data_IF_451770540091
#
_entry.id   IF_451770540091
#
_cell.length_a   1.000
_cell.length_b   1.000
_cell.length_c   1.000
_cell.angle_alpha   90.00
_cell.angle_beta   90.00
_cell.angle_gamma   90.00
#
_symmetry.space_group_name_H-M   'P 1'
#
loop_
_entity.id
_entity.type
_entity.pdbx_description
1 polymer ?
#
# COMPACT_ATOMS: atom_id res chain seq x y z
N UNK A 1 -16.05 -5.62 -33.99
CA UNK A 1 -15.38 -6.08 -33.34
C UNK A 1 -14.15 -4.92 -32.66
N UNK A 2 -15.00 -4.10 -31.71
CA UNK A 2 -13.44 -3.09 -31.16
C UNK A 2 -12.87 -3.54 -29.92
N UNK A 3 -11.71 -3.63 -29.97
CA UNK A 3 -10.58 -4.25 -29.29
C UNK A 3 -10.76 -3.45 -27.91
N UNK A 4 -11.02 -3.49 -26.78
CA UNK A 4 -10.75 -3.46 -25.58
C UNK A 4 -9.35 -3.35 -25.22
N UNK A 5 -8.54 -2.13 -25.28
CA UNK A 5 -6.91 -2.34 -24.78
C UNK A 5 -6.60 -2.69 -23.46
N UNK A 6 -5.81 -3.73 -22.99
CA UNK A 6 -5.45 -4.00 -22.19
C UNK A 6 -4.86 -3.04 -21.15
N UNK A 7 -5.65 -1.73 -21.02
CA UNK A 7 -5.11 -0.68 -20.32
C UNK A 7 -5.03 -0.79 -18.29
N UNK A 8 -4.17 -1.60 -17.71
CA UNK A 8 -4.12 -1.24 -16.79
C UNK A 8 -4.08 0.57 -16.44
N UNK A 9 -4.43 0.77 -15.33
CA UNK A 9 -4.62 2.25 -14.52
C UNK A 9 -3.54 3.06 -15.10
N UNK A 10 -4.08 4.01 -15.96
CA UNK A 10 -2.94 4.96 -16.59
C UNK A 10 -3.42 5.97 -16.74
N UNK A 11 -2.60 7.36 -16.76
CA UNK A 11 -3.16 8.72 -16.83
C UNK A 11 -4.25 9.32 -15.84
N UNK A 12 -5.27 9.60 -16.02
CA UNK A 12 -5.99 10.68 -15.04
C UNK A 12 -7.08 9.52 -14.28
N UNK A 13 -6.82 7.80 -14.64
CA UNK A 13 -7.71 6.76 -13.99
C UNK A 13 -6.48 6.64 -12.62
N UNK A 14 -5.30 6.24 -13.47
CA UNK A 14 -3.98 6.35 -12.20
C UNK A 14 -4.36 7.25 -11.15
N UNK A 15 -3.70 8.67 -11.74
CA UNK A 15 -4.34 9.72 -11.07
C UNK A 15 -5.41 9.82 -9.81
N UNK A 16 -6.76 9.56 -10.10
CA UNK A 16 -7.86 9.69 -9.57
C UNK A 16 -7.44 8.40 -8.32
N UNK A 17 -7.33 7.18 -9.24
CA UNK A 17 -6.96 6.09 -7.73
C UNK A 17 -6.39 6.65 -6.98
N UNK A 18 -5.09 7.47 -7.17
CA UNK A 18 -4.07 7.67 -6.12
C UNK A 18 -4.81 8.44 -5.36
N UNK A 19 -5.53 9.75 -5.73
CA UNK A 19 -5.77 11.06 -4.75
C UNK A 19 -7.41 10.62 -4.32
N UNK A 20 -7.77 9.52 -4.51
CA UNK A 20 -9.12 9.20 -3.96
C UNK A 20 -8.50 8.07 -2.80
N UNK A 21 -7.56 6.93 -2.43
CA UNK A 21 -7.16 6.66 -1.40
C UNK A 21 -6.32 8.39 -1.12
N UNK A 22 -5.63 9.03 -1.61
CA UNK A 22 -5.21 10.17 -0.18
C UNK A 22 -6.18 10.58 0.36
N UNK A 23 -7.43 11.15 -0.18
CA UNK A 23 -8.85 11.45 0.40
C UNK A 23 -8.99 10.36 1.95
N UNK A 24 -8.84 9.17 1.79
CA UNK A 24 -9.41 7.89 2.67
C UNK A 24 -7.64 8.40 3.80
N UNK A 25 -6.65 8.28 3.13
CA UNK A 25 -5.72 8.49 4.36
C UNK A 25 -5.30 9.89 4.80
N UNK A 26 -5.80 10.95 4.46
CA UNK A 26 -5.58 12.12 4.60
C UNK A 26 -7.02 12.78 5.26
N UNK A 27 -7.51 12.83 4.46
CA UNK A 27 -9.20 13.58 4.54
C UNK A 27 -8.85 14.49 3.09
N UNK A 28 -8.09 14.68 2.80
CA UNK A 28 -7.75 15.31 1.02
C UNK A 28 -6.90 14.71 0.22
N UNK A 29 -7.41 15.47 -1.20
CA UNK A 29 -6.57 14.31 -2.78
C UNK A 29 -5.46 14.92 -2.85
N UNK A 30 -4.83 16.27 -2.46
CA UNK A 30 -3.44 16.34 -2.36
C UNK A 30 -2.39 15.17 -2.57
N UNK A 31 -0.85 15.44 -2.80
CA UNK A 31 0.12 14.66 -2.31
C UNK A 31 1.21 15.40 -1.23
N UNK A 32 0.83 14.59 -0.29
CA UNK A 32 1.40 15.28 1.04
C UNK A 32 2.98 14.53 0.82
N UNK A 33 3.61 14.95 -0.22
CA UNK A 33 5.11 14.31 -0.17
C UNK A 33 6.01 15.23 0.80
N UNK A 34 5.98 16.04 1.45
CA UNK A 34 6.57 16.94 2.57
C UNK A 34 6.29 16.18 4.16
N UNK A 35 5.35 15.46 3.97
CA UNK A 35 4.64 14.80 5.46
C UNK A 35 5.78 13.83 5.70
N UNK A 36 6.40 14.19 7.62
CA UNK A 36 7.20 13.55 8.23
C UNK A 36 7.22 13.55 9.77
N UNK A 37 6.39 12.29 10.58
CA UNK A 37 5.95 12.96 11.94
C UNK A 37 6.21 10.96 12.47
N UNK A 38 7.13 11.75 13.79
CA UNK A 38 7.07 10.06 14.70
C UNK A 38 5.74 10.15 15.36
N UNK A 39 4.97 9.22 14.91
CA UNK A 39 3.12 8.99 15.14
C UNK A 39 3.95 8.11 16.34
N UNK A 40 4.70 7.58 17.25
CA UNK A 40 4.89 6.88 18.30
C UNK A 40 4.60 5.20 18.33
N UNK A 41 4.02 5.03 17.10
CA UNK A 41 3.29 3.20 16.66
C UNK A 41 4.01 2.64 16.32
N UNK A 42 5.80 2.85 17.05
CA UNK A 42 6.77 1.46 16.98
C UNK A 42 7.74 1.26 15.51
N UNK A 43 6.77 2.22 14.58
CA UNK A 43 7.60 2.38 13.30
C UNK A 43 8.81 3.13 12.96
N UNK A 44 8.94 4.21 13.81
CA UNK A 44 10.04 5.47 13.66
C UNK A 44 9.19 6.80 13.03
N UNK A 45 10.19 7.26 12.39
CA UNK A 45 9.38 8.59 11.11
C UNK A 45 8.57 7.60 10.32
N UNK A 46 7.14 8.19 10.20
CA UNK A 46 6.31 8.00 8.91
C UNK A 46 6.44 9.40 7.79
N UNK A 47 6.45 9.22 7.27
CA UNK A 47 6.56 10.21 5.88
C UNK A 47 6.35 10.16 3.89
N UNK A 48 6.12 10.87 3.88
CA UNK A 48 5.60 10.80 2.80
C UNK A 48 4.43 10.13 2.06
N UNK A 49 4.31 9.75 0.82
CA UNK A 49 2.76 9.85 0.08
C UNK A 49 2.08 8.55 0.45
N UNK A 50 2.98 7.56 0.74
CA UNK A 50 2.71 6.35 1.53
C UNK A 50 2.86 5.84 2.67
N UNK A 51 3.01 6.99 4.18
CA UNK A 51 3.38 6.82 4.82
C UNK A 51 4.94 5.68 4.65
N UNK A 52 5.89 6.13 4.51
CA UNK A 52 7.19 5.44 4.43
C UNK A 52 7.73 5.54 5.77
N UNK A 53 8.51 4.14 6.39
CA UNK A 53 8.70 4.23 7.74
C UNK A 53 10.21 3.83 7.59
N UNK A 54 11.01 4.94 9.05
CA UNK A 54 12.05 4.84 8.75
C UNK A 54 12.62 3.22 9.64
N UNK A 55 12.08 3.01 10.18
CA UNK A 55 12.17 1.78 11.06
C UNK A 55 11.56 0.28 10.55
N UNK A 56 11.07 0.34 9.74
CA UNK A 56 10.67 -0.76 8.32
C UNK A 56 11.45 -0.99 6.82
N UNK A 57 12.28 0.37 6.97
CA UNK A 57 13.13 0.36 5.66
C UNK A 57 12.55 0.77 4.33
N UNK A 58 11.21 0.80 4.02
CA UNK A 58 10.77 1.28 2.92
C UNK A 58 10.84 2.28 3.13
N UNK A 59 11.30 3.87 4.17
CA UNK A 59 11.95 4.61 4.23
C UNK A 59 13.29 4.87 3.32
N UNK A 60 14.19 3.96 3.90
CA UNK A 60 15.32 4.03 3.21
C UNK A 60 15.19 3.56 1.93
N UNK A 61 14.35 2.82 1.18
CA UNK A 61 14.38 2.19 0.13
C UNK A 61 14.34 3.75 -1.16
N UNK A 62 13.37 4.21 -0.63
CA UNK A 62 12.62 5.71 -0.74
C UNK A 62 14.22 7.12 -1.12
N UNK A 63 14.92 6.75 0.58
CA UNK A 63 16.73 7.73 -0.04
C UNK A 63 17.13 6.87 -1.20
N UNK A 64 17.28 5.78 -0.85
CA UNK A 64 18.24 5.01 -2.13
C UNK A 64 18.03 5.13 -3.83
N UNK A 65 16.82 5.04 -3.97
CA UNK A 65 16.16 6.19 -4.98
C UNK A 65 16.65 6.98 -5.39
N UNK A 66 16.25 8.17 -5.04
CA UNK A 66 16.54 9.46 -4.92
C UNK A 66 18.01 9.44 -4.47
N UNK A 67 18.94 8.60 -3.64
CA UNK A 67 20.12 8.87 -4.29
C UNK A 67 20.69 8.62 -5.52
N UNK A 68 20.04 7.51 -6.07
CA UNK A 68 20.15 7.17 -8.11
C UNK A 68 20.06 8.52 -8.55
N UNK A 69 19.31 9.28 -8.24
CA UNK A 69 18.54 10.50 -9.09
C UNK A 69 19.67 11.55 -9.14
N UNK A 70 20.36 11.72 -7.84
CA UNK A 70 21.24 12.28 -7.80
C UNK A 70 22.73 12.53 -7.70
N UNK A 71 22.96 11.41 -7.87
CA UNK A 71 24.14 10.39 -7.80
C UNK A 71 24.83 10.33 -6.58
N UNK A 72 24.28 10.23 -5.60
CA UNK A 72 24.14 10.16 -4.15
C UNK A 72 24.98 11.37 -2.91
N UNK A 73 24.87 12.47 -3.93
CA UNK A 73 24.95 14.12 -3.39
C UNK A 73 24.04 14.97 -3.04
N UNK A 74 23.15 14.19 -1.72
CA UNK A 74 22.19 14.98 -1.32
C UNK A 74 22.00 14.99 0.36
N UNK A 75 21.16 15.86 0.64
CA UNK A 75 20.88 16.13 2.21
C UNK A 75 20.29 14.97 2.91
N UNK A 76 20.22 13.76 2.01
CA UNK A 76 19.66 12.75 3.04
C UNK A 76 20.72 11.71 3.53
N UNK A 77 22.15 11.98 2.84
CA UNK A 77 22.95 10.74 2.55
C UNK A 77 23.70 10.36 4.16
N UNK A 78 23.34 11.75 5.07
CA UNK A 78 24.35 12.24 6.21
C UNK A 78 22.94 11.23 7.21
N UNK A 79 21.75 11.07 6.93
CA UNK A 79 21.01 9.35 7.59
C UNK A 79 21.19 8.18 7.12
N UNK A 80 21.81 7.66 6.15
CA UNK A 80 22.07 6.29 5.58
C UNK A 80 22.61 5.31 6.68
N UNK A 81 23.64 5.63 7.34
CA UNK A 81 24.11 4.49 8.31
C UNK A 81 23.30 4.15 9.45
N UNK A 82 22.58 5.16 9.51
CA UNK A 82 21.60 5.25 11.09
C UNK A 82 20.01 4.68 10.27
N UNK A 83 19.66 4.96 9.40
CA UNK A 83 18.80 4.46 8.59
C UNK A 83 18.90 2.71 8.25
N UNK A 84 19.96 2.69 7.44
CA UNK A 84 20.40 0.99 7.28
C UNK A 84 20.35 -0.06 8.37
N UNK A 85 20.88 0.93 9.61
CA UNK A 85 20.99 -0.14 11.05
C UNK A 85 19.44 0.08 11.27
N UNK A 86 18.23 0.60 11.27
CA UNK A 86 17.29 0.70 12.04
C UNK A 86 16.57 -0.22 11.21
N UNK A 87 16.31 -0.18 9.58
CA UNK A 87 15.95 -1.21 8.86
C UNK A 87 16.16 -2.82 8.98
N UNK A 88 17.64 -2.82 9.53
CA UNK A 88 17.87 -4.33 9.74
C UNK A 88 17.98 -5.01 10.59
N UNK A 89 17.00 -4.09 11.92
CA UNK A 89 16.59 -4.93 12.74
C UNK A 89 14.93 -4.42 13.42
N UNK A 90 14.51 -3.30 12.17
CA UNK A 90 12.92 -3.20 12.63
C UNK A 90 12.75 -2.55 13.99
N UNK A 91 13.90 -1.50 14.06
CA UNK A 91 14.12 -0.69 14.97
C UNK A 91 13.62 0.63 15.04
N UNK A 92 12.31 1.25 15.92
CA UNK A 92 11.37 2.44 15.61
C UNK A 92 12.40 3.61 16.34
N UNK A 93 13.61 3.02 17.09
CA UNK A 93 14.51 4.62 17.43
C UNK A 93 14.49 6.08 16.37
N UNK A 94 14.77 7.09 16.73
CA UNK A 94 14.79 8.21 16.12
C UNK A 94 16.04 8.68 16.59
N UNK A 95 17.07 8.15 17.27
CA UNK A 95 18.41 8.54 17.59
C UNK A 95 19.14 8.58 16.79
N UNK A 96 20.22 9.50 16.35
CA UNK A 96 20.79 9.77 15.20
C UNK A 96 19.64 10.65 13.90
N UNK A 97 18.74 10.97 14.14
CA UNK A 97 17.78 10.94 12.55
C UNK A 97 17.07 12.32 13.66
N UNK A 98 17.71 13.36 13.90
CA UNK A 98 17.23 14.35 14.68
C UNK A 98 17.10 15.68 13.85
N UNK A 99 17.24 15.32 12.57
CA UNK A 99 17.00 16.58 11.59
C UNK A 99 16.40 15.83 10.67
N UNK A 100 16.03 14.12 10.21
CA UNK A 100 15.40 14.11 9.24
C UNK A 100 14.12 14.58 8.39
N UNK A 101 13.33 15.10 9.44
CA UNK A 101 12.15 15.30 8.63
C UNK A 101 11.94 16.86 8.70
N UNK A 102 13.01 17.35 9.04
CA UNK A 102 13.22 18.55 8.40
C UNK A 102 13.61 18.93 7.04
N UNK A 103 14.49 17.79 6.50
CA UNK A 103 15.14 17.50 5.41
C UNK A 103 14.03 17.22 4.87
N UNK A 104 13.24 15.68 4.73
CA UNK A 104 12.38 15.34 4.02
C UNK A 104 10.99 16.26 3.80
N UNK A 105 10.97 17.63 4.57
CA UNK A 105 9.68 18.47 4.71
C UNK A 105 10.23 19.27 3.34
N UNK A 106 11.57 19.95 2.92
CA UNK A 106 12.10 20.30 2.58
C UNK A 106 12.81 19.79 1.04
N UNK A 107 13.24 18.87 1.15
CA UNK A 107 12.54 17.78 -0.20
C UNK A 107 11.71 17.55 -1.53
N UNK A 108 10.11 17.23 -0.04
CA UNK A 108 9.09 16.82 -0.58
C UNK A 108 8.47 18.15 -0.92
N UNK A 109 8.63 19.22 -0.83
CA UNK A 109 8.01 20.73 -1.25
C UNK A 109 9.23 21.13 -2.32
N UNK A 110 10.34 20.71 -2.69
CA UNK A 110 11.22 21.43 -3.56
C UNK A 110 12.09 20.74 -4.75
N UNK A 111 11.59 19.47 -4.25
CA UNK A 111 12.64 18.67 -5.05
C UNK A 111 12.01 17.91 -6.30
N UNK A 112 11.95 17.44 -7.06
CA UNK A 112 10.98 16.93 -8.05
C UNK A 112 11.78 15.27 -8.14
N UNK A 113 12.43 15.06 -7.73
CA UNK A 113 14.00 14.31 -8.10
C UNK A 113 13.11 13.28 -6.88
N UNK A 114 13.08 13.87 -5.18
CA UNK A 114 12.58 13.41 -4.16
C UNK A 114 11.56 13.38 -4.46
N UNK A 115 10.13 13.84 -5.21
CA UNK A 115 9.39 13.43 -5.04
C UNK A 115 8.93 12.01 -6.22
N UNK A 116 9.62 12.00 -7.12
CA UNK A 116 9.78 11.11 -7.80
C UNK A 116 10.24 9.49 -7.29
N UNK A 117 11.19 9.94 -6.54
CA UNK A 117 11.75 8.83 -5.36
C UNK A 117 10.86 8.36 -4.96
N UNK A 118 9.59 8.76 -4.23
CA UNK A 118 8.23 8.41 -3.30
C UNK A 118 7.39 7.87 -4.45
N UNK A 119 7.08 8.52 -5.39
CA UNK A 119 6.45 7.72 -6.45
C UNK A 119 7.25 6.67 -7.09
N UNK A 120 8.16 6.37 -7.13
CA UNK A 120 8.88 5.38 -7.90
C UNK A 120 8.48 4.08 -6.87
N UNK A 121 8.74 4.30 -5.66
CA UNK A 121 8.73 3.48 -4.43
C UNK A 121 7.40 2.99 -4.03
N UNK A 122 6.16 3.89 -4.08
CA UNK A 122 4.54 3.91 -4.10
C UNK A 122 4.08 2.75 -4.44
N UNK A 123 5.03 2.96 -6.38
CA UNK A 123 4.43 2.04 -7.43
C UNK A 123 5.08 0.40 -7.46
N UNK A 124 6.21 0.98 -6.92
CA UNK A 124 6.53 -0.66 -6.74
C UNK A 124 6.22 -1.79 -5.19
N UNK A 125 5.83 -0.76 -3.98
CA UNK A 125 5.02 -1.47 -2.92
C UNK A 125 4.08 -1.88 -3.02
N UNK A 126 3.03 -0.79 -4.00
CA UNK A 126 1.34 -1.13 -4.00
C UNK A 126 1.10 -1.02 -5.02
N UNK A 127 1.31 0.35 -6.01
CA UNK A 127 0.30 0.19 -7.32
C UNK A 127 0.52 -1.29 -8.50
N UNK A 128 2.03 -1.76 -8.93
CA UNK A 128 2.14 -3.01 -9.93
C UNK A 128 1.99 -3.76 -8.87
N UNK A 129 1.72 -4.08 -8.10
CA UNK A 129 1.54 -5.53 -6.96
C UNK A 129 -0.31 -5.71 -7.18
N UNK A 130 -0.75 -4.31 -7.14
CA UNK A 130 -2.24 -4.30 -6.73
C UNK A 130 -2.61 -4.47 -8.70
N UNK A 131 -2.20 -4.08 -9.77
CA UNK A 131 -2.77 -4.05 -11.52
C UNK A 131 -2.21 -5.22 -11.59
N UNK A 132 -0.76 -5.78 -10.86
CA UNK A 132 -0.58 -7.42 -11.38
C UNK A 132 -1.71 -8.35 -11.01
N UNK A 133 -2.33 -8.41 -9.83
CA UNK A 133 -3.43 -8.82 -9.69
C UNK A 133 -4.78 -8.47 -10.58
N UNK A 134 -4.76 -7.27 -10.66
CA UNK A 134 -5.87 -7.05 -11.76
C UNK A 134 -5.72 -7.48 -13.05
N UNK A 135 -4.56 -7.81 -13.14
CA UNK A 135 -4.00 -8.06 -14.59
C UNK A 135 -4.61 -9.74 -14.44
N UNK A 136 -3.96 -10.70 -13.40
CA UNK A 136 -4.45 -11.89 -12.88
C UNK A 136 -5.58 -12.14 -13.19
N UNK A 137 -6.61 -11.34 -12.65
CA UNK A 137 -8.30 -11.58 -12.35
C UNK A 137 -8.54 -10.76 -13.49
N UNK A 138 -8.38 -10.14 -14.46
CA UNK A 138 -8.62 -9.94 -16.12
C UNK A 138 -9.48 -8.97 -15.87
N UNK A 139 -9.27 -7.78 -14.71
CA UNK A 139 -10.25 -6.76 -14.09
C UNK A 139 -10.08 -5.77 -15.04
N UNK A 140 -11.64 -5.43 -15.98
CA UNK A 140 -11.28 -4.44 -17.08
C UNK A 140 -11.75 -2.78 -16.43
N UNK A 141 -12.87 -2.94 -15.21
CA UNK A 141 -13.24 -1.97 -14.56
C UNK A 141 -12.29 -1.12 -13.74
N UNK A 142 -11.76 0.46 -14.07
CA UNK A 142 -11.33 1.52 -13.00
C UNK A 142 -11.52 1.42 -12.09
N UNK A 143 -12.72 0.96 -11.16
CA UNK A 143 -13.73 1.01 -10.15
C UNK A 143 -12.67 -0.07 -9.29
N UNK A 144 -12.41 -1.71 -9.91
CA UNK A 144 -12.28 -2.55 -8.88
C UNK A 144 -10.54 -2.74 -9.19
N UNK A 145 -9.98 -1.98 -10.56
CA UNK A 145 -8.64 -2.14 -10.28
C UNK A 145 -8.19 -0.58 -9.45
N UNK A 146 -8.69 0.26 -9.11
CA UNK A 146 -8.85 1.22 -7.99
C UNK A 146 -8.64 1.00 -6.65
N UNK A 147 -9.90 -0.13 -6.85
CA UNK A 147 -9.80 -0.63 -5.31
C UNK A 147 -9.00 -1.53 -5.10
N UNK A 148 -8.24 -2.54 -5.82
CA UNK A 148 -7.16 -3.18 -5.51
C UNK A 148 -5.65 -2.13 -4.96
N UNK A 149 -5.85 -1.69 -6.12
CA UNK A 149 -4.66 -0.36 -5.00
C UNK A 149 -5.08 0.33 -3.71
N UNK A 150 -6.18 0.62 -3.60
CA UNK A 150 -6.58 1.13 -2.18
C UNK A 150 -6.40 0.08 -1.15
N UNK A 151 -6.66 -1.14 -1.37
CA UNK A 151 -6.55 -2.39 -0.48
C UNK A 151 -4.97 -2.59 -0.21
N UNK A 152 -4.22 -2.49 -1.31
CA UNK A 152 -2.71 -2.77 -1.03
C UNK A 152 -2.14 -1.60 -0.22
N UNK A 153 -2.57 -0.14 0.17
CA UNK A 153 -2.16 0.63 0.56
C UNK A 153 -2.59 0.32 2.09
N UNK A 154 -3.70 0.05 2.51
CA UNK A 154 -4.04 0.01 3.87
C UNK A 154 -3.70 -1.67 4.59
N UNK A 155 -3.93 -2.74 3.78
CA UNK A 155 -3.73 -3.70 3.61
C UNK A 155 -2.62 -4.76 3.56
N UNK A 156 -1.49 -3.84 2.81
CA UNK A 156 -0.37 -4.58 2.14
C UNK A 156 -0.79 -4.88 1.12
N UNK A 157 0.38 -5.17 -0.23
CA UNK A 157 0.23 -6.11 -1.20
C UNK A 157 0.80 -7.20 -0.91
N UNK A 158 0.98 -8.31 0.24
CA UNK A 158 1.34 -9.23 0.51
C UNK A 158 0.09 -10.16 1.17
N UNK A 159 0.98 -11.48 1.11
CA UNK A 159 0.15 -12.58 1.28
C UNK A 159 -0.20 -13.19 2.56
N UNK A 160 -0.14 -12.02 3.97
CA UNK A 160 -0.04 -12.29 5.25
C UNK A 160 -1.53 -12.59 4.77
N UNK A 161 -2.48 -12.88 6.15
CA UNK A 161 -4.11 -13.20 6.52
C UNK A 161 -4.79 -12.06 6.16
N UNK A 162 -4.27 -10.71 6.15
CA UNK A 162 -5.18 -9.81 6.18
C UNK A 162 -4.90 -8.52 4.59
N UNK A 163 -3.66 -9.29 4.18
CA UNK A 163 -2.91 -8.50 2.78
C UNK A 163 -4.34 -8.77 1.46
N UNK A 164 -3.80 -7.76 0.66
CA UNK A 164 -4.51 -8.05 -0.61
C UNK A 164 -4.78 -9.36 -1.43
N UNK A 165 -3.61 -10.39 -1.37
CA UNK A 165 -3.86 -11.83 -2.10
C UNK A 165 -4.45 -12.25 -1.32
N UNK A 166 -4.75 -12.40 0.07
CA UNK A 166 -5.41 -13.06 0.53
C UNK A 166 -7.17 -12.63 0.78
N UNK A 167 -7.13 -11.46 0.80
CA UNK A 167 -8.22 -10.72 0.40
C UNK A 167 -9.42 -11.52 -1.27
N UNK A 168 -8.69 -11.37 -2.19
CA UNK A 168 -8.73 -11.77 -3.19
C UNK A 168 -9.02 -13.14 -2.92
N UNK A 169 -8.37 -14.01 -2.49
CA UNK A 169 -8.57 -15.58 -2.59
C UNK A 169 -10.08 -15.83 -1.91
N UNK A 170 -9.88 -15.26 -0.84
CA UNK A 170 -11.62 -15.35 0.07
C UNK A 170 -12.84 -14.53 -0.73
N UNK A 171 -12.44 -14.11 -1.13
CA UNK A 171 -13.20 -13.23 -2.46
C UNK A 171 -13.57 -14.49 -3.66
N UNK A 172 -12.51 -15.22 -3.78
CA UNK A 172 -12.30 -15.57 -5.39
C UNK A 172 -13.67 -17.41 -4.37
N UNK A 173 -13.01 -17.64 -3.13
CA UNK A 173 -13.65 -18.66 -2.61
C UNK A 173 -15.67 -18.55 -2.08
N UNK A 174 -16.19 -17.53 -2.36
CA UNK A 174 -17.17 -17.38 -2.53
C UNK A 174 -17.87 -17.33 -3.59
N UNK A 175 -17.20 -17.49 -4.61
CA UNK A 175 -17.96 -17.66 -6.19
C UNK A 175 -18.34 -18.92 -6.29
N UNK A 176 -19.15 -19.72 -5.80
CA UNK A 176 -19.69 -20.73 -6.45
C UNK A 176 -21.22 -21.09 -7.39
N UNK A 177 -21.06 -19.98 -7.88
CA UNK A 177 -22.14 -19.86 -9.19
C UNK A 177 -22.26 -18.77 -9.99
N UNK A 178 -22.16 -19.53 -11.07
CA UNK A 178 -22.28 -17.88 -12.20
C UNK A 178 -23.66 -16.46 -12.16
N UNK A 179 -23.23 -15.67 -11.53
CA UNK A 179 -23.62 -14.31 -11.49
C UNK A 179 -23.60 -13.31 -12.53
N UNK A 180 -24.83 -12.86 -13.32
CA UNK A 180 -24.63 -12.12 -14.21
C UNK A 180 -24.94 -10.71 -13.73
N UNK A 181 -24.51 -9.40 -14.30
CA UNK A 181 -24.64 -8.10 -14.24
C UNK A 181 -24.57 -7.24 -15.50
N UNK A 182 -24.42 -5.86 -14.91
CA UNK A 182 -24.53 -4.75 -16.21
C UNK A 182 -23.28 -4.22 -16.23
N UNK A 183 -22.12 -4.84 -15.50
CA UNK A 183 -20.45 -4.12 -15.94
C UNK A 183 -20.12 -4.04 -17.44
N UNK A 184 -20.70 -5.07 -18.05
CA UNK A 184 -20.23 -5.43 -18.92
C UNK A 184 -18.91 -5.78 -19.44
N UNK A 185 -18.49 -6.50 -18.18
CA UNK A 185 -16.98 -7.26 -17.91
C UNK A 185 -17.69 -8.57 -17.57
N UNK A 186 -16.79 -9.88 -17.13
CA UNK A 186 -17.22 -10.95 -16.80
C UNK A 186 -15.68 -11.63 -16.77
N UNK A 187 -14.95 -12.42 -15.51
CA UNK A 187 -14.44 -12.80 -15.22
C UNK A 187 -15.06 -14.48 -14.85
N UNK A 188 -13.94 -14.96 -15.28
CA UNK A 188 -14.18 -16.42 -14.78
C UNK A 188 -13.49 -16.94 -13.65
N UNK A 189 -14.05 -17.39 -12.06
CA UNK A 189 -13.42 -17.57 -11.46
C UNK A 189 -13.85 -18.87 -10.88
N UNK A 190 -13.19 -19.81 -10.64
CA UNK A 190 -13.25 -21.35 -10.36
C UNK A 190 -14.72 -21.78 -10.99
N UNK A 191 -14.03 -21.79 -12.30
CA UNK A 191 -14.90 -22.53 -13.34
C UNK A 191 -16.11 -21.73 -13.23
N UNK A 192 -16.91 -20.32 -12.82
CA UNK A 192 -17.76 -19.37 -12.59
C UNK A 192 -17.41 -18.28 -13.10
N UNK A 193 -18.33 -17.77 -14.58
CA UNK A 193 -18.80 -16.58 -14.87
C UNK A 193 -19.57 -15.62 -13.80
N UNK A 194 -18.47 -14.68 -13.45
CA UNK A 194 -19.26 -13.67 -12.72
C UNK A 194 -18.80 -12.11 -13.08
N UNK A 195 -19.64 -11.48 -13.21
CA UNK A 195 -19.69 -10.00 -13.59
C UNK A 195 -18.56 -9.06 -12.80
N UNK A 196 -18.31 -8.39 -13.19
CA UNK A 196 -17.35 -7.44 -12.80
C UNK A 196 -17.49 -6.27 -11.18
N UNK A 197 -18.61 -6.08 -11.42
CA UNK A 197 -18.79 -5.42 -10.43
C UNK A 197 -19.46 -6.52 -9.28
N UNK A 198 -20.43 -7.72 -9.88
CA UNK A 198 -20.96 -8.63 -8.92
C UNK A 198 -20.10 -8.74 -7.75
N UNK A 199 -18.43 -9.76 -8.37
CA UNK A 199 -17.09 -9.90 -7.85
C UNK A 199 -16.69 -8.77 -6.61
N UNK A 200 -16.88 -7.57 -7.39
CA UNK A 200 -16.19 -6.39 -6.46
C UNK A 200 -17.08 -6.23 -5.52
N UNK A 201 -18.11 -6.46 -5.80
CA UNK A 201 -19.28 -6.28 -4.48
C UNK A 201 -18.92 -6.91 -3.28
N UNK A 202 -18.44 -8.27 -3.79
CA UNK A 202 -18.20 -9.61 -3.04
C UNK A 202 -16.59 -9.20 -2.03
N UNK A 203 -16.14 -8.57 -3.04
CA UNK A 203 -14.59 -8.21 -2.08
C UNK A 203 -14.77 -7.09 -1.33
N UNK A 204 -15.57 -6.49 -1.43
CA UNK A 204 -15.91 -5.30 -0.52
C UNK A 204 -16.64 -6.05 0.70
N UNK A 205 -17.42 -6.59 0.64
CA UNK A 205 -17.96 -7.47 1.57
C UNK A 205 -16.57 -8.33 2.65
N UNK A 206 -15.61 -8.91 1.84
CA UNK A 206 -14.59 -9.43 2.21
C UNK A 206 -13.98 -8.26 2.86
N UNK A 207 -13.55 -7.04 2.47
CA UNK A 207 -12.84 -6.28 3.06
C UNK A 207 -13.26 -5.58 4.25
N UNK A 208 -14.75 -5.58 3.96
CA UNK A 208 -15.46 -5.00 5.63
C UNK A 208 -15.29 -5.79 6.60
N UNK A 209 -15.63 -6.98 6.09
CA UNK A 209 -14.96 -8.13 7.16
C UNK A 209 -13.87 -8.16 7.77
N UNK A 210 -12.76 -7.78 6.90
CA UNK A 210 -11.46 -8.11 7.02
C UNK A 210 -11.10 -6.80 7.73
N UNK A 211 -11.47 -5.82 8.01
CA UNK A 211 -11.32 -4.26 8.41
C UNK A 211 -11.68 -4.69 10.23
N UNK A 212 -12.92 -5.11 10.01
CA UNK A 212 -13.88 -5.27 11.70
C UNK A 212 -13.01 -6.58 12.21
N UNK A 213 -12.96 -7.50 11.35
CA UNK A 213 -12.57 -8.43 12.36
C UNK A 213 -10.55 -9.16 11.74
N UNK A 214 -9.71 -8.44 11.89
CA UNK A 214 -8.63 -8.82 11.39
C UNK A 214 -7.55 -10.00 11.70
N UNK A 215 -6.97 -10.58 10.67
CA UNK A 215 -6.47 -12.17 11.40
C UNK A 215 -5.42 -11.93 12.30
N UNK A 216 -4.64 -11.25 11.43
CA UNK A 216 -2.96 -10.94 11.71
C UNK A 216 -3.04 -10.19 13.59
N UNK A 217 -2.51 -10.58 14.47
CA UNK A 217 -2.54 -10.48 15.60
C UNK A 217 -2.12 -9.07 16.22
N UNK A 218 -1.27 -8.44 15.30
CA UNK A 218 -0.52 -7.03 15.30
C UNK A 218 -2.02 -5.95 14.61
N UNK A 219 -2.86 -6.16 14.22
CA UNK A 219 -4.11 -5.85 13.74
C UNK A 219 -5.24 -5.61 14.53
N UNK A 220 -5.15 -6.50 15.42
CA UNK A 220 -6.81 -6.84 16.27
C UNK A 220 -6.59 -6.02 17.84
N UNK A 221 -5.57 -5.44 17.89
CA UNK A 221 -5.10 -4.61 19.30
C UNK A 221 -5.96 -3.07 19.31
N UNK A 222 -6.41 -2.68 17.75
CA UNK A 222 -6.90 -1.42 17.48
C UNK A 222 -7.77 -1.39 17.14
N UNK A 223 -9.18 -0.65 17.09
CA UNK A 223 -10.28 -0.76 16.48
C UNK A 223 -9.94 0.28 15.05
N UNK A 224 -8.76 0.89 14.96
CA UNK A 224 -8.61 1.92 13.95
C UNK A 224 -8.65 1.47 12.57
N UNK A 225 -8.30 -0.36 12.54
CA UNK A 225 -9.31 -0.64 11.42
C UNK A 225 -10.34 -0.52 11.05
N UNK A 226 -11.27 -1.30 12.14
CA UNK A 226 -12.90 -1.08 11.69
C UNK A 226 -13.43 0.48 11.96
N UNK A 227 -12.38 1.21 12.21
CA UNK A 227 -12.69 2.85 11.99
C UNK A 227 -12.54 3.14 10.75
N UNK A 228 -12.05 2.68 10.33
CA UNK A 228 -11.37 2.86 8.73
C UNK A 228 -12.82 2.40 7.45
N UNK A 229 -14.00 1.57 7.50
CA UNK A 229 -14.84 1.00 6.97
C UNK A 229 -14.89 2.06 6.20
N UNK A 230 -15.22 3.16 6.18
CA UNK A 230 -15.66 4.30 5.22
C UNK A 230 -15.19 4.47 4.00
N UNK A 231 -14.26 4.30 3.74
CA UNK A 231 -13.28 3.93 2.48
C UNK A 231 -13.83 2.84 1.61
N UNK A 232 -14.35 1.67 2.03
CA UNK A 232 -15.24 0.81 1.36
C UNK A 232 -16.88 1.43 1.42
N UNK A 233 -17.02 1.47 2.39
CA UNK A 233 -18.67 2.67 1.70
C UNK A 233 -18.38 3.65 0.36
N UNK A 234 -17.48 4.37 0.51
CA UNK A 234 -17.54 5.27 -0.41
C UNK A 234 -16.70 4.47 -1.88
N UNK A 235 -16.65 3.76 -2.27
CA UNK A 235 -16.74 2.39 -3.29
C UNK A 235 -17.88 1.82 -3.70
N UNK A 236 -18.82 1.67 -2.85
CA UNK A 236 -20.10 0.94 -3.17
C UNK A 236 -21.30 2.09 -3.31
N UNK A 237 -20.46 3.54 -2.61
CA UNK A 237 -21.52 4.57 -3.40
C UNK A 237 -21.33 4.87 -4.41
N UNK A 238 -19.66 4.55 -4.83
CA UNK A 238 -19.13 4.87 -6.24
C UNK A 238 -20.08 3.72 -7.15
N UNK A 239 -20.17 2.75 -7.07
CA UNK A 239 -20.56 1.68 -7.64
C UNK A 239 -22.08 2.00 -7.92
N UNK A 240 -23.19 2.73 -6.83
CA UNK A 240 -24.16 2.91 -7.03
C UNK A 240 -23.92 3.84 -7.86
N UNK A 241 -23.62 5.12 -8.11
CA UNK A 241 -23.22 5.84 -8.76
C UNK A 241 -23.12 5.59 -10.48
N UNK A 242 -22.89 4.70 -10.56
CA UNK A 242 -22.09 3.79 -11.62
C UNK A 242 -20.91 4.16 -12.36
N UNK A 243 -20.17 4.64 -11.38
CA UNK A 243 -18.80 5.06 -11.76
C UNK A 243 -17.69 4.19 -11.99
N UNK A 244 -18.01 2.97 -12.84
CA UNK A 244 -17.23 1.95 -13.30
C UNK A 244 -16.18 2.22 -14.10
N UNK A 245 -15.81 3.19 -14.56
CA UNK A 245 -14.44 3.77 -15.46
C UNK A 245 -14.87 5.21 -15.55
N UNK A 246 -13.73 5.41 -14.79
CA UNK A 246 -13.28 6.52 -14.70
C UNK A 246 -12.55 7.74 -15.71
N UNK A 247 -12.60 8.61 -16.20
CA UNK A 247 -12.53 9.31 -16.70
C UNK A 247 -11.35 10.74 -16.20
N UNK A 248 -12.14 11.82 -16.67
CA UNK A 248 -11.24 13.03 -15.46
C UNK A 248 -11.69 13.23 -14.14
N UNK A 249 -12.86 12.48 -13.58
CA UNK A 249 -13.54 12.99 -12.68
C UNK A 249 -13.91 11.34 -11.59
N UNK A 250 -14.63 11.44 -10.16
CA UNK A 250 -14.81 10.10 -9.79
C UNK A 250 -15.87 10.71 -8.66
N UNK A 251 -17.33 10.68 -8.41
CA UNK A 251 -17.62 10.66 -7.30
C UNK A 251 -17.35 9.71 -6.37
N UNK A 252 -17.22 10.10 -4.76
CA UNK A 252 -17.24 9.17 -4.03
C UNK A 252 -18.21 9.53 -2.23
N UNK A 253 -17.65 9.18 -1.34
CA UNK A 253 -17.63 10.24 -0.15
C UNK A 253 -16.30 9.95 -0.04
N UNK A 254 -16.29 11.10 1.04
CA UNK A 254 -15.01 11.49 1.83
C UNK A 254 -15.02 10.71 3.73
N UNK A 255 -14.39 11.16 4.15
CA UNK A 255 -14.19 9.84 5.41
C UNK A 255 -15.06 10.00 6.54
N UNK A 256 -15.81 11.58 6.49
CA UNK A 256 -17.14 11.86 7.16
C UNK A 256 -18.55 11.34 6.23
N UNK A 257 -18.34 10.42 5.41
CA UNK A 257 -19.61 9.66 4.48
C UNK A 257 -20.60 11.35 3.49
N UNK A 258 -19.48 12.40 3.87
CA UNK A 258 -20.27 12.95 2.38
C UNK A 258 -19.63 13.12 1.20
N UNK A 259 -20.56 13.39 0.15
CA UNK A 259 -20.70 13.11 -1.33
C UNK A 259 -19.28 14.30 -1.98
N UNK A 260 -18.72 13.91 -2.54
CA UNK A 260 -17.36 15.03 -3.19
C UNK A 260 -16.75 14.16 -4.62
N UNK A 261 -16.36 15.27 -5.83
CA UNK A 261 -16.02 15.01 -6.56
C UNK A 261 -14.46 15.04 -6.68
N UNK A 262 -13.80 14.25 -6.84
CA UNK A 262 -12.17 14.43 -7.55
C UNK A 262 -11.87 14.09 -8.90
N UNK A 263 -11.26 15.55 -8.88
CA UNK A 263 -10.88 16.00 -10.27
C UNK A 263 -9.42 15.47 -10.84
N UNK A 264 -9.08 14.81 -11.92
CA UNK A 264 -7.67 14.70 -12.18
C UNK A 264 -6.84 16.02 -12.40
N UNK A 265 -6.10 16.24 -11.24
CA UNK A 265 -5.27 17.72 -11.74
C UNK A 265 -4.08 17.56 -12.52
N UNK A 266 -4.09 17.69 -13.39
CA UNK A 266 -3.10 17.63 -14.19
C UNK A 266 -1.64 18.36 -13.20
N UNK A 267 -1.23 17.82 -12.86
CA UNK A 267 0.62 18.59 -12.19
C UNK A 267 1.15 19.63 -13.22
N UNK A 268 1.04 21.52 -12.87
CA UNK A 268 1.72 22.16 -13.47
C UNK A 268 2.79 21.70 -14.23
N UNK A 269 3.72 20.60 -13.53
CA UNK A 269 4.95 19.88 -14.25
C UNK A 269 4.43 19.09 -15.55
N UNK A 270 3.28 19.16 -16.31
CA UNK A 270 3.02 18.50 -17.29
C UNK A 270 2.31 19.52 -18.13
N UNK A 271 2.38 20.59 -18.14
CA UNK A 271 1.51 21.68 -19.24
C UNK A 271 2.53 21.98 -20.89
N UNK A 272 3.38 20.89 -20.36
CA UNK A 272 4.65 20.33 -21.90
C UNK A 272 4.71 19.70 -22.48
N UNK A 273 3.60 18.70 -21.99
CA UNK A 273 3.53 17.29 -22.72
C UNK A 273 2.22 16.97 -23.88
N UNK A 274 1.81 17.85 -24.47
CA UNK A 274 0.63 17.97 -25.90
C UNK A 274 1.26 17.15 -26.68
N UNK A 275 1.59 16.20 -26.05
CA UNK A 275 1.76 14.30 -27.18
C UNK A 275 0.30 13.07 -26.70
N UNK A 276 -0.10 13.11 -27.89
CA UNK A 276 -1.34 11.92 -27.51
C UNK A 276 -0.95 11.03 -26.64
N UNK A 277 -2.27 10.41 -25.92
CA UNK A 277 -1.67 9.52 -24.78
C UNK A 277 -1.42 8.31 -25.73
N UNK A 278 0.17 7.67 -25.73
CA UNK A 278 1.02 6.65 -26.07
C UNK A 278 -0.06 5.43 -25.62
N UNK A 279 -0.95 4.50 -26.17
CA UNK A 279 -1.02 2.90 -25.30
C UNK A 279 0.07 2.85 -24.39
N UNK A 280 -0.39 2.49 -23.62
CA UNK A 280 0.40 2.04 -21.84
C UNK A 280 1.51 0.93 -22.45
N UNK A 281 2.73 1.22 -23.10
CA UNK A 281 3.28 0.65 -23.24
C UNK A 281 3.93 -0.92 -22.35
N UNK A 282 4.14 -2.13 -23.34
CA UNK A 282 4.06 -3.29 -22.33
C UNK A 282 5.62 -3.03 -21.93
N UNK A 283 5.59 -3.29 -20.05
CA UNK A 283 6.93 -3.37 -19.50
C UNK A 283 7.67 -4.42 -19.75
N UNK A 284 8.88 -4.10 -19.65
CA UNK A 284 10.17 -4.83 -20.17
C UNK A 284 9.99 -5.28 -18.51
N UNK A 285 10.28 -7.10 -18.91
CA UNK A 285 9.67 -7.77 -17.73
C UNK A 285 10.51 -7.09 -16.02
N UNK A 286 9.98 -6.75 -14.84
CA UNK A 286 10.94 -7.04 -13.84
C UNK A 286 11.83 -8.15 -13.32
N UNK A 287 13.37 -8.16 -13.22
CA UNK A 287 13.72 -9.30 -12.74
C UNK A 287 12.81 -9.03 -11.45
N UNK A 288 12.19 -10.16 -10.92
CA UNK A 288 12.05 -10.49 -9.21
C UNK A 288 13.01 -11.09 -8.66
N UNK A 289 13.92 -9.74 -7.65
CA UNK A 289 14.47 -10.30 -6.37
C UNK A 289 13.51 -11.53 -5.62
N UNK A 290 14.59 -12.60 -5.57
CA UNK A 290 13.63 -13.60 -4.66
C UNK A 290 13.55 -12.38 -3.38
N UNK A 291 12.41 -12.68 -2.69
CA UNK A 291 11.96 -12.48 -1.38
C UNK A 291 12.74 -13.03 -0.51
N UNK A 292 13.87 -12.58 0.28
CA UNK A 292 14.44 -13.55 1.00
C UNK A 292 13.66 -13.30 2.52
N UNK A 293 13.13 -15.12 2.82
CA UNK A 293 12.32 -14.87 3.82
C UNK A 293 13.18 -14.83 4.59
N UNK A 294 12.62 -13.56 6.04
CA UNK A 294 12.91 -13.65 7.10
C UNK A 294 12.65 -14.95 7.95
N UNK A 295 13.75 -15.51 8.05
CA UNK A 295 14.05 -16.86 8.65
C UNK A 295 13.56 -16.01 10.45
N UNK A 296 12.24 -16.75 11.08
CA UNK A 296 11.90 -16.17 12.39
C UNK A 296 13.06 -16.91 12.89
N UNK A 297 14.01 -16.76 13.82
CA UNK A 297 14.58 -17.37 14.94
C UNK A 297 14.06 -16.66 16.06
N UNK A 298 13.34 -17.68 16.62
CA UNK A 298 12.24 -17.79 17.97
C UNK A 298 14.18 -17.51 19.50
N UNK A 299 13.33 -16.79 20.49
CA UNK A 299 14.41 -16.99 21.30
C UNK A 299 14.67 -18.40 22.00
N UNK A 300 16.17 -18.63 21.81
CA UNK A 300 16.41 -19.88 22.60
C UNK A 300 16.69 -19.57 23.92
N UNK A 301 15.06 -20.54 24.29
CA UNK A 301 15.24 -20.52 26.01
C UNK A 301 16.63 -21.49 26.28
N UNK A 302 17.49 -20.95 27.31
CA UNK A 302 18.82 -21.29 27.54
C UNK A 302 17.99 -21.84 29.72
N UNK A 303 17.58 -23.40 29.24
CA UNK A 303 17.37 -23.89 30.74
C UNK A 303 18.75 -23.35 31.59
N UNK A 304 18.47 -22.83 32.72
CA UNK A 304 19.63 -22.99 33.38
C UNK A 304 19.13 -24.41 34.51
N UNK A 305 20.00 -25.18 34.77
CA UNK A 305 19.79 -26.34 35.05
C UNK A 305 20.54 -26.10 36.87
N UNK A 306 19.42 -26.17 37.47
CA UNK A 306 19.45 -25.53 38.44
C UNK A 306 20.82 -26.84 39.44
N UNK A 307 21.81 -26.99 40.00
CA UNK A 307 22.67 -27.94 40.60
C UNK A 307 22.18 -27.67 42.06
N UNK A 308 21.92 -28.75 42.95
CA UNK A 308 21.63 -28.31 44.09
C UNK A 308 22.88 -28.68 44.96
N UNK A 309 23.20 -28.28 46.24
CA UNK A 309 24.39 -28.26 46.92
C UNK A 309 24.60 -29.65 47.68
N UNK A 310 26.07 -29.94 47.46
CA UNK A 310 26.75 -31.54 48.20
C UNK A 310 27.12 -30.48 49.16
N UNK A 311 26.79 -31.36 50.92
CA UNK A 311 26.96 -31.30 51.79
C UNK A 311 28.65 -31.37 52.25
N UNK A 312 29.46 -31.06 52.65
CA UNK A 312 30.62 -31.58 53.11
C UNK A 312 30.15 -31.44 54.67
N UNK A 313 30.67 -32.35 55.12
CA UNK A 313 30.60 -32.52 56.82
C UNK A 313 32.42 -33.28 57.43
N UNK A 314 32.67 -32.75 58.12
CA UNK A 314 33.77 -32.65 59.02
C UNK A 314 34.33 -31.58 59.49
N UNK A 315 34.88 -31.36 61.05
CA UNK A 315 34.60 -31.76 62.20
C UNK A 315 35.13 -31.14 62.80
N UNK A 316 34.63 -30.81 64.18
CA UNK A 316 35.54 -29.96 65.01
C UNK A 316 34.43 -29.67 66.56
N UNK A 317 34.70 -30.20 67.70
CA UNK A 317 34.16 -30.20 69.02
C UNK A 317 32.80 -29.76 69.30
#
# INVERSE_FOLDING_TARGET
>A
MLGISDAMLCGCAKMLALQVTNVYENGDAAFHYDYCEDLKDGRGFTAGIAGFCSGTGDALEVVQVYHKLTGGKDDMSQFDATMAKYAASNSDSTTGLSNYCAVWKKLGNGDAKFRQAQDTIRDQMYFAPAMAQAKILNLKTTIAQAQLYDTAIEHGAGTDADGLISLIKRTNEKVTKDVAGTSGSTLNVNGHNIDEIAWLNLFLGVRTDDLEHPKEKENQGGNYWAQTTYRVKSYQYAIQQKEYNWGTSVKILDNDGKAMTVKCSTSPANKKRKRAAKPCHKGTKPKVPKAKDPKSKGPKSKSHKSKGPESMSAEGN
#
